data_IF_074963217092
#
_entry.id   IF_074963217092
#
_cell.length_a   1.000
_cell.length_b   1.000
_cell.length_c   1.000
_cell.angle_alpha   90.00
_cell.angle_beta   90.00
_cell.angle_gamma   90.00
#
_symmetry.space_group_name_H-M   'P 1'
#
loop_
_entity.id
_entity.type
_entity.pdbx_description
1 polymer ?
#
# COMPACT_ATOMS: atom_id res chain seq x y z
N UNK A 1 -9.79 -3.35 12.82
CA UNK A 1 -9.58 -3.64 11.39
C UNK A 1 -8.84 -2.96 11.14
N UNK A 2 -8.02 -3.23 10.18
CA UNK A 2 -6.75 -2.59 9.39
C UNK A 2 -7.10 -1.99 8.14
N UNK A 3 -6.70 -0.99 7.97
CA UNK A 3 -6.70 0.04 6.56
C UNK A 3 -5.61 -0.72 5.13
N UNK A 4 -5.76 -0.68 4.27
CA UNK A 4 -4.78 -1.55 3.43
C UNK A 4 -4.43 0.11 3.09
N UNK A 5 -2.97 0.34 2.57
CA UNK A 5 -2.62 2.03 1.65
C UNK A 5 -1.92 1.18 0.85
N UNK A 6 -2.03 1.57 -0.50
CA UNK A 6 -1.72 1.61 -1.32
C UNK A 6 -1.09 3.26 -1.76
N UNK A 7 0.50 3.22 -2.18
CA UNK A 7 1.24 4.79 -1.80
C UNK A 7 2.13 4.51 -3.16
N UNK A 8 2.13 5.82 -3.95
CA UNK A 8 3.00 6.32 -5.35
C UNK A 8 3.94 7.07 -4.41
N UNK A 9 4.92 6.33 -4.41
CA UNK A 9 6.38 7.27 -3.93
C UNK A 9 7.21 7.74 -5.15
N UNK A 10 7.76 9.33 -5.25
CA UNK A 10 8.81 9.76 -5.61
C UNK A 10 10.27 9.21 -5.28
N UNK A 11 11.09 9.50 -5.87
CA UNK A 11 12.50 8.93 -5.59
C UNK A 11 13.23 9.77 -4.15
N UNK A 12 12.68 10.74 -3.51
CA UNK A 12 12.71 10.80 -2.42
C UNK A 12 12.14 10.12 -1.19
N UNK A 13 11.07 9.05 -1.89
CA UNK A 13 10.33 8.59 -0.96
C UNK A 13 9.05 9.09 0.13
N UNK A 14 9.05 10.56 -0.95
CA UNK A 14 7.59 11.02 -0.36
C UNK A 14 6.20 11.00 -1.39
N UNK A 15 5.44 10.42 -0.76
CA UNK A 15 4.24 9.88 -0.80
C UNK A 15 3.36 10.97 -2.36
N UNK A 16 3.24 10.94 -3.42
CA UNK A 16 3.00 12.27 -4.17
C UNK A 16 1.14 11.41 -4.70
N UNK A 17 1.04 10.50 -4.60
CA UNK A 17 -0.71 9.87 -4.00
C UNK A 17 -0.93 8.75 -4.12
N UNK A 18 -2.14 8.31 -3.76
CA UNK A 18 -2.19 6.83 -2.63
C UNK A 18 -3.62 6.59 -2.60
N UNK A 19 -4.03 5.63 -1.61
CA UNK A 19 -5.42 4.99 -1.59
C UNK A 19 -5.23 4.19 -0.24
N UNK A 20 -5.94 4.67 0.76
CA UNK A 20 -6.30 4.24 1.82
C UNK A 20 -7.53 4.08 2.03
N UNK A 21 -7.91 2.24 2.16
CA UNK A 21 -8.95 1.67 2.27
C UNK A 21 -9.18 0.48 3.44
N UNK A 22 -10.02 0.43 3.92
CA UNK A 22 -10.53 -0.94 4.76
C UNK A 22 -10.86 -1.60 3.54
N UNK A 23 -10.55 -3.28 3.14
CA UNK A 23 -10.24 -4.14 2.20
C UNK A 23 -11.36 -4.53 1.62
N UNK A 24 -11.52 -4.57 0.07
CA UNK A 24 -12.98 -4.34 -0.78
C UNK A 24 -13.41 -3.11 -0.36
N UNK A 25 -13.08 -1.95 -0.23
CA UNK A 25 -13.67 -0.62 0.04
C UNK A 25 -14.59 -1.02 1.71
N UNK A 26 -14.29 -1.65 2.54
CA UNK A 26 -15.09 -1.79 3.86
C UNK A 26 -16.17 -2.78 3.57
N UNK A 27 -16.50 -3.67 2.58
CA UNK A 27 -17.12 -4.85 2.09
C UNK A 27 -16.76 -6.29 2.67
N UNK A 28 -15.45 -5.83 3.05
CA UNK A 28 -14.73 -7.17 3.82
C UNK A 28 -14.02 -7.08 4.61
N UNK A 29 -14.24 -6.83 6.41
CA UNK A 29 -13.20 -6.31 7.24
C UNK A 29 -12.46 -7.37 7.47
N UNK A 30 -11.18 -6.92 8.06
CA UNK A 30 -10.21 -7.60 8.22
C UNK A 30 -10.53 -8.89 9.80
N UNK A 31 -11.41 -8.37 10.68
CA UNK A 31 -12.11 -9.41 11.56
C UNK A 31 -12.52 -10.62 11.02
N UNK A 32 -13.14 -10.53 10.03
CA UNK A 32 -13.89 -11.87 9.52
C UNK A 32 -12.44 -12.44 8.07
N UNK A 33 -11.47 -12.15 8.19
CA UNK A 33 -10.49 -12.92 7.52
C UNK A 33 -10.16 -14.33 8.08
N UNK A 34 -9.91 -15.34 7.32
CA UNK A 34 -9.10 -16.45 7.78
C UNK A 34 -7.96 -16.84 8.01
N UNK A 35 -7.17 -17.27 7.91
CA UNK A 35 -5.76 -17.83 8.46
C UNK A 35 -5.79 -18.40 6.75
N UNK A 36 -4.35 -17.52 5.57
CA UNK A 36 -4.23 -18.27 4.56
C UNK A 36 -5.33 -18.00 3.41
N UNK A 37 -6.27 -16.52 4.09
CA UNK A 37 -7.39 -16.17 2.19
C UNK A 37 -7.01 -15.31 1.71
N UNK A 38 -6.82 -15.53 0.61
CA UNK A 38 -6.34 -14.90 -0.40
C UNK A 38 -7.50 -13.36 -1.25
N UNK A 39 -7.38 -12.29 -0.83
CA UNK A 39 -8.65 -11.33 -1.20
C UNK A 39 -8.19 -10.57 -2.13
N UNK A 40 -8.68 -10.72 -3.49
CA UNK A 40 -8.16 -9.71 -4.71
C UNK A 40 -9.14 -8.21 -4.03
N UNK A 41 -8.26 -7.16 -3.87
CA UNK A 41 -8.74 -6.15 -3.62
C UNK A 41 -8.17 -5.10 -4.96
N UNK A 42 -8.88 -4.57 -4.93
CA UNK A 42 -8.43 -3.08 -5.88
C UNK A 42 -8.67 -1.82 -5.65
N UNK A 43 -7.34 -1.23 -5.91
CA UNK A 43 -7.07 0.15 -5.29
C UNK A 43 -6.98 0.80 -6.73
N UNK A 44 -7.72 2.28 -6.64
CA UNK A 44 -7.72 3.06 -7.65
C UNK A 44 -6.90 4.37 -7.01
N UNK A 45 -6.03 5.13 -7.68
CA UNK A 45 -4.79 5.87 -7.16
C UNK A 45 -5.26 6.84 -8.33
N UNK A 46 -5.72 8.24 -7.74
CA UNK A 46 -5.64 9.44 -8.46
C UNK A 46 -4.66 10.07 -8.63
N UNK A 47 -3.92 9.96 -9.92
CA UNK A 47 -2.71 10.49 -9.82
C UNK A 47 -2.71 12.44 -10.34
N UNK A 48 -2.14 13.43 -9.11
CA UNK A 48 -2.23 14.96 -9.88
C UNK A 48 -1.82 15.02 -11.42
N UNK A 49 -2.54 16.35 -11.76
CA UNK A 49 -2.34 16.44 -13.45
C UNK A 49 -1.06 16.73 -13.18
N UNK A 50 -0.55 17.50 -12.34
CA UNK A 50 0.86 18.17 -12.83
C UNK A 50 2.05 17.10 -12.47
N UNK A 51 1.59 15.98 -12.15
CA UNK A 51 2.89 14.82 -11.42
C UNK A 51 3.71 14.85 -12.72
N UNK A 52 4.88 14.70 -12.69
CA UNK A 52 6.03 14.77 -13.19
C UNK A 52 5.82 13.81 -14.08
N UNK A 53 6.48 13.54 -15.50
CA UNK A 53 6.92 12.33 -16.26
C UNK A 53 7.93 11.90 -15.44
N UNK A 54 8.50 10.45 -14.96
CA UNK A 54 9.10 9.85 -14.37
C UNK A 54 9.05 8.29 -13.09
N UNK A 55 10.28 7.88 -12.98
CA UNK A 55 9.94 6.77 -12.73
C UNK A 55 9.57 7.18 -10.98
N UNK A 56 8.83 6.05 -10.82
CA UNK A 56 7.88 5.96 -9.24
C UNK A 56 7.99 4.55 -8.82
N UNK A 57 7.83 4.48 -7.08
CA UNK A 57 8.10 3.14 -6.67
C UNK A 57 6.46 2.93 -6.07
N UNK A 58 5.74 1.60 -6.22
CA UNK A 58 4.23 1.69 -5.16
C UNK A 58 4.85 1.39 -3.91
N UNK A 59 4.60 1.57 -2.95
CA UNK A 59 4.43 1.08 -1.52
C UNK A 59 2.99 0.09 -0.90
N UNK A 60 3.11 -0.93 -0.40
CA UNK A 60 1.95 -1.34 -0.15
C UNK A 60 1.92 -1.64 1.31
N UNK A 61 1.29 -1.99 2.24
CA UNK A 61 0.37 -2.58 3.60
C UNK A 61 -0.29 -2.51 4.07
N UNK A 62 -0.58 -2.46 5.26
CA UNK A 62 -1.74 -2.14 6.64
C UNK A 62 -1.40 -2.02 7.85
N UNK A 63 -2.38 -0.89 8.30
CA UNK A 63 -2.11 -0.03 9.31
C UNK A 63 -3.23 -0.48 10.18
N UNK A 64 -3.47 -0.07 11.61
CA UNK A 64 -4.51 -0.17 12.76
C UNK A 64 -4.86 1.38 12.48
N UNK A 65 -6.09 1.99 11.78
CA UNK A 65 -6.59 3.21 11.16
C UNK A 65 -6.55 4.21 12.77
N UNK A 66 -7.17 3.67 13.69
CA UNK A 66 -7.11 4.38 15.15
C UNK A 66 -5.94 5.11 15.63
N UNK A 67 -4.83 4.12 15.73
CA UNK A 67 -3.60 4.63 16.01
C UNK A 67 -2.48 4.89 15.05
N UNK A 68 -2.98 4.91 13.53
CA UNK A 68 -1.58 4.56 12.42
C UNK A 68 -0.62 3.81 12.33
N UNK A 69 -0.78 2.92 13.42
CA UNK A 69 0.50 1.81 13.60
C UNK A 69 0.42 0.81 12.56
N UNK A 70 1.16 1.05 11.91
CA UNK A 70 1.48 0.04 10.60
C UNK A 70 1.99 -1.72 11.29
N UNK A 71 1.31 -2.76 10.14
CA UNK A 71 1.71 -3.74 10.84
C UNK A 71 2.81 -4.20 10.06
N UNK A 72 4.25 -4.88 11.17
CA UNK A 72 5.14 -5.54 10.52
C UNK A 72 5.13 -6.60 9.19
N UNK A 73 5.55 -6.31 8.50
CA UNK A 73 5.75 -7.46 7.22
C UNK A 73 6.97 -8.14 7.81
N UNK A 74 6.59 -9.59 6.97
CA UNK A 74 7.64 -10.32 6.85
C UNK A 74 7.79 -11.15 5.49
N UNK A 75 8.35 -10.79 4.94
CA UNK A 75 8.63 -11.46 3.15
C UNK A 75 9.36 -12.81 3.29
N UNK A 76 8.64 -13.56 2.51
CA UNK A 76 9.52 -14.91 2.74
C UNK A 76 11.00 -14.81 2.24
N UNK A 77 11.47 -13.46 1.44
CA UNK A 77 12.54 -12.80 1.34
C UNK A 77 13.41 -12.91 2.35
N UNK A 78 12.87 -12.49 3.30
CA UNK A 78 13.40 -11.74 4.78
C UNK A 78 13.39 -10.72 4.58
N UNK A 79 13.21 -9.67 3.77
CA UNK A 79 13.37 -8.16 3.47
C UNK A 79 11.99 -7.64 4.37
N UNK A 80 12.06 -6.94 5.46
CA UNK A 80 11.48 -6.22 6.09
C UNK A 80 11.96 -4.46 5.90
N UNK A 81 10.92 -4.05 5.16
CA UNK A 81 10.96 -2.33 5.38
C UNK A 81 10.58 -1.99 6.98
N UNK A 82 11.56 -1.44 7.83
CA UNK A 82 11.29 -0.84 9.34
C UNK A 82 10.19 -0.02 9.21
N UNK A 83 9.53 0.60 7.97
CA UNK A 83 8.31 1.47 7.74
C UNK A 83 7.10 0.73 7.87
N UNK A 84 6.94 -0.86 7.79
CA UNK A 84 5.89 -1.37 7.85
C UNK A 84 5.54 -1.29 6.47
N UNK A 85 6.08 -1.78 5.32
CA UNK A 85 5.78 -1.30 3.72
C UNK A 85 6.35 -2.43 2.88
N UNK A 86 5.72 -3.07 2.08
CA UNK A 86 6.29 -3.65 1.02
C UNK A 86 6.41 -2.56 -0.56
N UNK A 87 7.68 -2.43 -0.29
CA UNK A 87 8.23 -2.16 -2.14
C UNK A 87 7.67 -2.83 -3.46
N UNK A 88 7.48 -2.22 -4.11
CA UNK A 88 6.89 -3.41 -5.37
C UNK A 88 8.52 -3.65 -6.26
N UNK A 89 8.91 -4.02 -6.68
CA UNK A 89 9.90 -3.99 -6.97
C UNK A 89 9.98 -4.09 -8.39
N UNK A 90 9.24 -3.59 -8.99
CA UNK A 90 8.87 -3.63 -10.69
C UNK A 90 8.52 -1.76 -10.19
N UNK A 91 9.52 -0.81 -10.98
CA UNK A 91 8.79 0.63 -10.69
C UNK A 91 7.55 0.59 -11.44
N UNK A 92 7.06 1.91 -11.28
CA UNK A 92 6.21 2.61 -12.11
C UNK A 92 6.57 3.78 -12.88
N UNK A 93 6.33 3.74 -14.52
CA UNK A 93 6.57 4.78 -15.36
C UNK A 93 5.46 5.86 -15.35
N UNK A 94 5.11 6.86 -15.50
CA UNK A 94 4.53 8.04 -15.55
C UNK A 94 5.39 8.68 -17.42
N UNK A 95 4.06 9.16 -17.95
CA UNK A 95 5.05 8.92 -19.36
C UNK A 95 3.99 10.98 -19.67
#
# INVERSE_FOLDING_TARGET
>A
DYTVFVHLLDENDQMVAGSDSQPLNGRYPTTIWQADETIPDTHTLPLPQNLPPGTYRLALGLYHQPSGQRLPLELSTGQVDPAGRYILPQPVTIR
#
